data_IF_568464975075
#
_entry.id   IF_568464975075
#
_cell.length_a   1.000
_cell.length_b   1.000
_cell.length_c   1.000
_cell.angle_alpha   90.00
_cell.angle_beta   90.00
_cell.angle_gamma   90.00
#
_symmetry.space_group_name_H-M   'P 1'
#
loop_
_entity.id
_entity.type
_entity.pdbx_description
1 polymer ?
#
# COMPACT_ATOMS: atom_id res chain seq x y z
N UNK A 1 -7.65 -1.12 -9.62
CA UNK A 1 -7.46 -2.11 -9.05
C UNK A 1 -6.93 -3.49 -9.81
N UNK A 2 -6.14 -3.18 -10.92
CA UNK A 2 -5.70 -3.77 -12.15
C UNK A 2 -4.14 -4.13 -12.16
N UNK A 3 -3.74 -4.85 -12.75
CA UNK A 3 -2.35 -4.96 -13.24
C UNK A 3 -2.03 -5.54 -14.57
N UNK A 4 -1.25 -5.13 -15.16
CA UNK A 4 -1.05 -5.26 -16.68
C UNK A 4 0.15 -6.52 -16.53
N UNK A 5 0.19 -7.54 -16.95
CA UNK A 5 1.52 -8.45 -17.37
C UNK A 5 1.38 -8.68 -18.82
N UNK A 6 3.00 -8.47 -19.15
CA UNK A 6 3.45 -9.06 -20.63
C UNK A 6 4.42 -10.57 -20.36
N UNK A 7 4.30 -11.06 -21.21
CA UNK A 7 5.31 -12.40 -21.36
C UNK A 7 6.55 -11.45 -22.09
N UNK A 8 6.42 -10.83 -23.23
CA UNK A 8 7.57 -9.92 -23.42
C UNK A 8 7.73 -8.69 -23.19
N UNK A 9 9.26 -8.20 -23.06
CA UNK A 9 9.82 -6.89 -22.29
C UNK A 9 8.98 -5.86 -23.40
N UNK A 10 9.17 -6.05 -24.79
CA UNK A 10 8.95 -4.97 -25.64
C UNK A 10 7.43 -4.77 -25.77
N UNK A 11 7.03 -5.55 -25.53
CA UNK A 11 5.19 -5.35 -25.35
C UNK A 11 5.24 -4.31 -24.31
N UNK A 12 5.53 -4.86 -23.06
CA UNK A 12 5.39 -3.95 -22.14
C UNK A 12 6.07 -2.56 -22.47
N UNK A 13 7.18 -2.50 -22.83
CA UNK A 13 7.82 -0.79 -23.02
C UNK A 13 6.62 0.04 -23.66
N UNK A 14 6.02 -0.97 -24.85
CA UNK A 14 5.42 0.22 -26.37
C UNK A 14 3.98 0.23 -25.43
N UNK A 15 3.10 -0.74 -24.66
CA UNK A 15 2.35 -0.40 -24.14
C UNK A 15 2.61 1.00 -22.95
N UNK A 16 3.30 0.84 -22.28
CA UNK A 16 4.06 1.57 -21.20
C UNK A 16 4.18 2.79 -21.66
N UNK A 17 5.10 3.08 -23.36
CA UNK A 17 4.74 4.46 -23.69
C UNK A 17 3.49 4.87 -24.42
N UNK A 18 2.11 4.04 -24.68
CA UNK A 18 1.48 4.81 -24.82
C UNK A 18 0.38 5.36 -24.00
N UNK A 19 0.74 5.34 -22.49
CA UNK A 19 -0.09 5.70 -21.29
C UNK A 19 0.79 7.12 -21.01
N UNK A 20 2.45 7.58 -21.73
CA UNK A 20 2.81 8.44 -21.52
C UNK A 20 1.86 9.82 -22.40
N UNK A 21 2.09 9.63 -23.65
CA UNK A 21 0.76 10.33 -24.03
C UNK A 21 -0.53 10.70 -23.09
N UNK A 22 -0.85 10.04 -22.65
CA UNK A 22 -1.92 10.80 -21.37
C UNK A 22 -1.57 10.86 -20.34
N UNK A 23 -0.49 11.36 -20.15
CA UNK A 23 -0.03 11.93 -18.38
C UNK A 23 0.01 11.15 -17.93
N UNK A 24 0.21 9.48 -17.98
CA UNK A 24 -0.47 8.85 -17.04
C UNK A 24 1.31 7.91 -16.91
N UNK A 25 2.74 8.06 -17.05
CA UNK A 25 3.54 7.60 -17.18
C UNK A 25 3.55 5.67 -16.01
N UNK A 26 3.62 4.51 -16.93
CA UNK A 26 3.68 3.70 -16.34
C UNK A 26 5.35 2.99 -16.04
N UNK A 27 5.20 2.58 -14.97
CA UNK A 27 6.81 1.66 -14.18
C UNK A 27 6.83 0.66 -14.86
N UNK A 28 7.29 0.17 -15.78
CA UNK A 28 7.50 -1.26 -16.16
C UNK A 28 8.87 -2.11 -15.69
N UNK A 29 8.11 -3.47 -14.59
CA UNK A 29 8.79 -3.98 -14.07
C UNK A 29 9.09 -5.15 -13.93
N UNK A 30 10.61 -5.95 -14.27
CA UNK A 30 10.85 -7.64 -14.85
C UNK A 30 10.21 -8.16 -13.30
N UNK A 31 9.63 -9.30 -13.23
CA UNK A 31 9.36 -10.46 -12.14
C UNK A 31 10.04 -11.74 -13.02
N UNK A 32 10.93 -12.12 -12.13
CA UNK A 32 11.08 -13.51 -12.51
C UNK A 32 10.54 -14.27 -11.54
N UNK A 33 10.39 -15.72 -12.36
CA UNK A 33 9.63 -17.04 -11.95
C UNK A 33 9.44 -17.14 -9.95
N UNK A 34 10.58 -17.08 -9.88
CA UNK A 34 10.76 -16.95 -8.48
C UNK A 34 10.26 -16.46 -7.73
N UNK A 35 9.65 -14.82 -8.04
CA UNK A 35 9.78 -13.97 -7.29
C UNK A 35 8.10 -14.12 -7.53
N UNK A 36 6.93 -14.69 -8.48
CA UNK A 36 5.86 -14.56 -8.82
C UNK A 36 4.87 -14.50 -7.70
N UNK A 37 5.30 -15.72 -6.40
CA UNK A 37 4.54 -15.96 -5.70
C UNK A 37 4.54 -14.89 -4.58
N UNK A 38 5.48 -14.03 -4.32
CA UNK A 38 5.61 -12.53 -3.30
C UNK A 38 4.94 -11.28 -4.11
N UNK A 39 5.39 -11.60 -5.74
CA UNK A 39 4.78 -10.68 -6.40
C UNK A 39 3.25 -10.48 -6.52
N UNK A 40 2.58 -11.98 -6.06
CA UNK A 40 0.82 -11.97 -6.31
C UNK A 40 0.39 -11.41 -4.96
N UNK A 41 1.45 -12.01 -3.74
CA UNK A 41 1.15 -11.32 -2.15
C UNK A 41 0.80 -9.93 -1.87
N UNK A 42 1.57 -9.64 -2.89
CA UNK A 42 1.84 -7.69 -2.88
C UNK A 42 1.19 -7.20 -3.64
N UNK A 43 0.71 -7.65 -4.66
CA UNK A 43 -0.76 -7.60 -5.06
C UNK A 43 -2.05 -7.38 -4.73
N UNK A 44 -2.48 -8.88 -3.55
CA UNK A 44 -2.65 -8.49 -2.63
C UNK A 44 -3.03 -7.55 -1.62
N UNK A 45 -2.04 -7.24 -1.04
CA UNK A 45 -1.67 -6.28 -0.10
C UNK A 45 -2.29 -4.81 -0.66
N UNK A 46 -2.49 -4.72 -2.07
CA UNK A 46 -2.08 -3.07 -2.63
C UNK A 46 -3.58 -2.84 -2.98
N UNK A 47 -4.69 -4.03 -2.76
CA UNK A 47 -5.95 -3.87 -3.16
C UNK A 47 -6.28 -4.36 -4.48
N UNK A 48 -5.15 -4.79 -5.63
CA UNK A 48 -5.53 -5.11 -6.81
C UNK A 48 -5.94 -6.59 -7.06
N UNK A 49 -7.51 -6.74 -8.00
CA UNK A 49 -7.86 -7.98 -7.57
C UNK A 49 -8.03 -8.46 -9.58
N UNK A 50 -7.14 -7.61 -10.64
CA UNK A 50 -7.42 -7.98 -11.31
C UNK A 50 -6.00 -8.15 -12.22
N UNK A 51 -5.69 -9.44 -13.11
CA UNK A 51 -4.38 -9.50 -14.06
C UNK A 51 -5.06 -9.11 -15.29
N UNK A 52 -4.45 -8.09 -16.47
CA UNK A 52 -4.90 -7.82 -17.56
C UNK A 52 -3.66 -8.54 -18.00
N UNK A 53 -3.58 -9.78 -18.58
CA UNK A 53 -2.43 -10.78 -19.23
C UNK A 53 -2.09 -10.60 -20.89
N UNK A 54 -1.40 -10.37 -21.08
CA UNK A 54 -0.58 -10.15 -22.61
C UNK A 54 0.39 -10.81 -23.06
N UNK A 55 -0.44 -11.87 -24.59
CA UNK A 55 0.50 -13.44 -24.74
C UNK A 55 0.13 -13.08 -25.97
N UNK A 56 1.69 -13.21 -26.86
CA UNK A 56 1.00 -13.25 -28.62
C UNK A 56 0.40 -12.55 -29.35
N UNK A 57 -0.23 -11.14 -28.88
CA UNK A 57 -1.25 -10.19 -29.19
C UNK A 57 -2.66 -10.91 -28.41
N UNK A 58 -3.00 -11.44 -27.63
CA UNK A 58 -4.22 -11.97 -26.95
C UNK A 58 -3.72 -10.84 -25.58
N UNK A 59 -5.24 -10.54 -24.98
CA UNK A 59 -5.15 -9.73 -23.93
C UNK A 59 -6.43 -11.07 -23.34
N UNK A 60 -6.17 -11.28 -21.98
CA UNK A 60 -7.19 -12.40 -21.12
C UNK A 60 -6.94 -11.29 -20.17
N UNK A 61 -8.00 -11.04 -18.89
CA UNK A 61 -8.98 -10.96 -17.67
C UNK A 61 -8.81 -11.90 -17.20
N UNK A 62 -7.87 -11.59 -15.97
CA UNK A 62 -7.95 -13.21 -14.95
C UNK A 62 -8.09 -12.54 -13.44
N UNK A 63 -8.58 -13.11 -12.70
CA UNK A 63 -9.13 -12.51 -11.36
C UNK A 63 -7.58 -13.02 -10.36
N UNK A 64 -6.79 -12.09 -9.72
CA UNK A 64 -6.02 -12.82 -9.18
C UNK A 64 -6.29 -13.76 -8.06
N UNK A 65 -7.24 -13.93 -7.48
CA UNK A 65 -8.24 -15.29 -6.80
C UNK A 65 -7.77 -16.47 -7.71
N UNK A 66 -7.92 -16.54 -8.84
CA UNK A 66 -8.05 -17.69 -9.67
C UNK A 66 -6.33 -18.06 -10.04
N UNK A 67 -5.02 -17.06 -9.58
CA UNK A 67 -3.86 -17.23 -10.15
C UNK A 67 -3.19 -17.74 -8.74
N UNK A 68 -3.71 -16.88 -7.56
CA UNK A 68 -3.26 -16.93 -6.45
C UNK A 68 -4.26 -16.69 -5.34
N UNK A 69 -4.47 -18.06 -4.33
CA UNK A 69 -5.74 -18.44 -3.76
C UNK A 69 -5.68 -17.16 -2.52
N UNK A 70 -6.60 -16.02 -2.31
CA UNK A 70 -6.18 -15.17 -0.88
C UNK A 70 -6.19 -16.23 0.00
N UNK A 71 -5.01 -15.22 0.90
CA UNK A 71 -4.81 -16.22 2.52
C UNK A 71 -5.91 -16.36 3.02
N UNK A 72 -6.04 -17.47 3.88
CA UNK A 72 -7.20 -17.61 4.60
C UNK A 72 -7.11 -17.15 6.21
N UNK A 73 -7.03 -16.06 6.40
CA UNK A 73 -6.74 -15.03 7.54
C UNK A 73 -7.31 -16.13 9.11
N UNK A 74 -8.46 -16.86 8.76
CA UNK A 74 -9.00 -17.46 9.96
C UNK A 74 -7.93 -18.66 10.03
N UNK A 75 -7.49 -19.11 9.16
CA UNK A 75 -6.34 -20.50 9.77
C UNK A 75 -4.92 -19.96 9.93
N UNK A 76 -4.92 -18.87 9.95
CA UNK A 76 -3.54 -17.95 10.57
C UNK A 76 -3.57 -17.91 11.72
N UNK A 77 -2.48 -18.22 12.88
CA UNK A 77 -2.69 -18.26 13.93
C UNK A 77 -2.74 -16.07 14.17
N UNK A 78 -3.74 -15.87 15.21
CA UNK A 78 -4.25 -14.41 15.87
C UNK A 78 -3.24 -13.65 15.98
N UNK A 79 -1.86 -14.41 16.56
CA UNK A 79 -0.99 -13.62 17.13
C UNK A 79 -0.28 -12.94 16.23
N UNK A 80 -0.04 -13.61 14.90
CA UNK A 80 0.92 -13.36 13.45
C UNK A 80 0.34 -12.47 12.48
N UNK A 81 -1.27 -12.60 13.15
CA UNK A 81 -1.70 -11.96 11.13
C UNK A 81 -1.12 -10.53 11.01
N UNK A 82 -0.79 -10.52 9.89
CA UNK A 82 -0.17 -9.23 9.06
C UNK A 82 -1.31 -8.53 9.09
N UNK A 83 -0.78 -7.11 9.38
CA UNK A 83 -2.21 -5.80 9.52
C UNK A 83 -1.90 -5.79 7.79
N UNK A 84 -2.72 -5.89 7.16
CA UNK A 84 -3.17 -5.67 5.77
C UNK A 84 -4.12 -4.57 5.42
N UNK A 85 -4.01 -3.54 4.96
CA UNK A 85 -4.68 -2.66 4.40
C UNK A 85 -5.04 -2.24 2.94
N UNK A 86 -5.59 -3.16 1.88
CA UNK A 86 -5.86 -3.00 0.81
C UNK A 86 -6.79 -2.09 0.40
N UNK A 87 -7.85 -2.06 1.22
CA UNK A 87 -8.76 -0.86 0.61
C UNK A 87 -8.22 0.41 1.11
N UNK A 88 -7.30 0.90 1.82
CA UNK A 88 -6.46 1.81 2.62
C UNK A 88 -5.67 2.23 1.25
N UNK A 89 -4.83 1.46 0.97
CA UNK A 89 -3.84 1.00 -0.26
C UNK A 89 -4.24 1.75 -1.53
N UNK A 90 -5.61 1.57 -1.77
CA UNK A 90 -6.07 1.34 -2.73
C UNK A 90 -6.72 2.84 -3.62
N UNK A 91 -7.49 2.93 -2.13
CA UNK A 91 -8.39 4.66 -2.12
C UNK A 91 -7.19 5.62 -2.16
N UNK A 92 -6.00 5.55 -1.16
CA UNK A 92 -5.17 6.43 -1.64
C UNK A 92 -4.42 6.80 -2.37
N UNK A 93 -3.81 5.53 -3.51
CA UNK A 93 -3.60 5.53 -4.85
C UNK A 93 -4.29 6.69 -5.74
N UNK A 94 -5.64 6.15 -5.32
CA UNK A 94 -6.73 6.51 -6.39
C UNK A 94 -6.78 7.96 -6.24
N UNK A 95 -6.85 8.21 -4.74
CA UNK A 95 -7.11 10.24 -4.14
C UNK A 95 -5.66 10.75 -4.91
N UNK A 96 -4.36 10.10 -4.94
CA UNK A 96 -3.31 10.88 -5.17
C UNK A 96 -2.85 11.18 -6.16
N UNK A 97 -3.65 10.14 -6.70
CA UNK A 97 -3.58 9.70 -8.62
C UNK A 97 -4.09 11.23 -9.00
N UNK A 98 -5.55 11.17 -8.67
CA UNK A 98 -6.25 12.19 -8.98
C UNK A 98 -5.61 13.98 -8.61
N UNK A 99 -5.47 13.86 -7.93
CA UNK A 99 -4.34 14.98 -6.93
C UNK A 99 -3.75 15.87 -7.60
N UNK A 100 -2.50 14.57 -8.49
CA UNK A 100 -1.16 14.69 -9.49
C UNK A 100 -1.64 15.20 -10.69
N UNK A 101 -2.41 14.53 -11.28
CA UNK A 101 -2.65 14.99 -12.17
C UNK A 101 -2.48 16.50 -13.40
N UNK A 102 -1.83 16.56 -14.15
CA UNK A 102 -1.05 17.64 -14.25
C UNK A 102 -2.33 18.58 -15.42
N UNK A 103 -1.76 19.76 -15.65
CA UNK A 103 -2.63 20.17 -16.70
C UNK A 103 -4.13 20.69 -16.37
N UNK A 104 -4.52 20.61 -14.97
CA UNK A 104 -6.37 20.58 -14.96
C UNK A 104 -6.76 21.98 -14.17
N UNK A 105 -7.41 22.38 -14.38
CA UNK A 105 -7.78 23.33 -13.90
C UNK A 105 -8.47 23.53 -12.59
N UNK A 106 -7.71 24.17 -11.90
CA UNK A 106 -8.07 24.16 -10.64
C UNK A 106 -9.48 24.52 -9.96
N UNK A 107 -10.28 25.23 -10.66
CA UNK A 107 -11.84 25.69 -10.35
C UNK A 107 -12.14 24.66 -11.16
N UNK A 108 -11.91 23.64 -11.44
CA UNK A 108 -13.40 22.44 -12.51
C UNK A 108 -14.22 21.93 -11.32
N UNK A 109 -15.02 22.60 -11.22
CA UNK A 109 -16.08 21.95 -10.18
C UNK A 109 -16.70 20.57 -10.03
N UNK A 110 -16.61 19.72 -11.35
CA UNK A 110 -16.83 18.20 -11.62
C UNK A 110 -15.54 17.70 -11.05
N UNK A 111 -14.04 18.02 -10.98
CA UNK A 111 -13.07 17.87 -10.40
C UNK A 111 -12.78 17.88 -9.15
N UNK A 112 -13.49 19.10 -8.71
CA UNK A 112 -13.15 19.21 -6.94
C UNK A 112 -14.58 18.34 -6.73
N UNK A 113 -15.58 18.13 -6.85
CA UNK A 113 -16.40 16.59 -6.41
C UNK A 113 -16.10 15.45 -6.65
N UNK A 114 -15.42 15.17 -7.72
CA UNK A 114 -14.59 13.55 -7.78
C UNK A 114 -13.57 13.56 -6.75
N UNK A 115 -12.88 14.41 -6.39
CA UNK A 115 -11.46 14.59 -5.38
C UNK A 115 -12.34 14.15 -4.15
N UNK A 116 -13.45 15.38 -3.53
CA UNK A 116 -13.98 14.53 -2.54
C UNK A 116 -14.45 13.81 -2.30
N UNK A 117 -14.94 12.67 -3.16
CA UNK A 117 -15.65 11.51 -3.03
C UNK A 117 -14.66 10.56 -3.05
N UNK A 118 -13.29 10.73 -3.77
CA UNK A 118 -11.74 9.77 -3.79
C UNK A 118 -11.41 9.85 -2.01
N UNK A 119 -11.61 11.27 -1.59
CA UNK A 119 -11.37 11.37 -0.49
C UNK A 119 -12.20 10.90 1.00
N UNK A 120 -13.60 11.41 1.10
CA UNK A 120 -14.41 10.89 1.17
C UNK A 120 -14.55 9.02 1.46
N UNK A 121 -14.52 8.54 0.58
CA UNK A 121 -14.11 7.31 0.34
C UNK A 121 -12.48 6.42 0.92
N UNK A 122 -12.03 7.54 1.05
CA UNK A 122 -10.18 7.31 1.34
C UNK A 122 -10.34 7.08 2.97
N UNK A 123 -10.82 8.24 3.13
CA UNK A 123 -11.66 8.44 4.57
C UNK A 123 -12.32 7.29 5.89
N UNK A 124 -12.90 6.71 5.01
CA UNK A 124 -13.83 5.66 5.31
C UNK A 124 -12.74 4.63 5.56
N UNK A 125 -12.00 4.01 4.40
CA UNK A 125 -11.37 2.97 4.75
C UNK A 125 -10.34 3.19 5.41
N UNK A 126 -9.78 4.34 5.69
CA UNK A 126 -8.78 4.40 6.88
C UNK A 126 -9.26 4.17 8.44
N UNK A 127 -10.95 5.19 8.88
CA UNK A 127 -11.19 4.52 9.78
C UNK A 127 -11.79 3.33 9.96
N UNK A 128 -11.79 2.41 9.19
CA UNK A 128 -11.98 0.93 9.12
C UNK A 128 -10.80 0.13 9.52
N UNK A 129 -9.83 0.64 9.67
CA UNK A 129 -8.61 0.04 9.07
C UNK A 129 -7.15 -0.23 10.62
N UNK A 130 -6.75 -1.59 9.96
CA UNK A 130 -6.03 -1.60 11.53
C UNK A 130 -4.53 -1.25 11.14
N UNK A 131 -3.79 -0.42 12.22
CA UNK A 131 -2.49 0.05 12.05
C UNK A 131 -1.57 -0.62 12.55
N UNK A 132 -0.06 -0.62 12.76
CA UNK A 132 0.78 -1.08 13.29
C UNK A 132 1.42 0.57 14.16
N UNK A 133 1.11 0.42 15.15
CA UNK A 133 1.66 1.35 16.36
C UNK A 133 3.32 1.10 16.46
N UNK A 134 4.27 1.93 16.31
CA UNK A 134 5.76 1.55 16.58
C UNK A 134 5.55 2.59 18.57
N UNK A 135 6.02 1.38 19.03
CA UNK A 135 6.83 1.30 20.56
C UNK A 135 8.27 1.04 20.73
N UNK A 136 8.92 1.82 21.83
CA UNK A 136 10.35 1.76 22.11
C UNK A 136 10.11 1.29 23.45
N UNK A 137 11.01 -0.44 23.33
CA UNK A 137 11.11 -1.14 24.57
C UNK A 137 12.35 -0.99 25.04
N UNK A 138 13.63 -0.25 24.68
CA UNK A 138 14.49 -0.23 24.53
C UNK A 138 14.85 -0.42 26.02
N UNK A 139 13.80 0.53 27.27
CA UNK A 139 14.19 0.43 28.39
C UNK A 139 13.42 -0.70 29.41
N UNK A 140 12.74 -1.38 28.76
CA UNK A 140 11.74 -2.28 29.27
C UNK A 140 12.87 -3.00 30.12
N UNK A 141 13.00 -4.09 31.47
CA UNK A 141 13.44 -4.75 31.84
C UNK A 141 12.37 -6.26 31.80
N UNK A 142 13.01 -7.22 31.38
CA UNK A 142 12.76 -8.41 30.87
C UNK A 142 11.82 -8.47 29.79
N UNK A 143 10.93 -9.62 29.91
CA UNK A 143 9.63 -10.24 28.67
C UNK A 143 8.83 -8.90 28.87
N UNK A 144 8.65 -8.34 27.41
CA UNK A 144 7.54 -7.66 27.58
C UNK A 144 6.01 -8.26 26.84
N UNK A 145 5.39 -7.99 27.80
CA UNK A 145 3.76 -8.18 27.68
C UNK A 145 3.40 -7.60 27.31
N UNK A 146 2.95 -7.57 25.53
CA UNK A 146 1.99 -6.47 24.84
C UNK A 146 0.64 -6.38 25.30
N UNK A 147 -0.06 -7.37 26.40
CA UNK A 147 -1.39 -6.73 27.06
C UNK A 147 -1.20 -6.00 28.19
N UNK A 148 0.09 -6.02 28.84
CA UNK A 148 0.32 -4.93 29.89
C UNK A 148 1.55 -4.60 29.91
N UNK A 149 1.76 -3.38 28.40
CA UNK A 149 2.69 -2.41 28.59
C UNK A 149 3.34 -1.56 29.47
N UNK A 150 4.35 -2.23 30.21
CA UNK A 150 4.57 -1.40 31.66
C UNK A 150 5.00 0.05 31.30
N UNK A 151 5.55 1.32 32.03
CA UNK A 151 5.73 2.49 32.63
C UNK A 151 6.93 2.67 31.43
N UNK A 152 7.64 2.02 31.14
CA UNK A 152 9.31 1.93 30.65
C UNK A 152 8.34 1.81 29.12
N UNK A 153 7.76 1.69 28.57
CA UNK A 153 7.21 1.66 27.16
C UNK A 153 6.91 3.08 26.31
N UNK A 154 7.61 3.48 25.72
CA UNK A 154 7.64 5.07 25.10
C UNK A 154 7.45 5.06 23.68
N UNK A 155 6.16 5.98 23.53
CA UNK A 155 5.84 6.03 22.14
C UNK A 155 6.49 7.27 21.29
N UNK A 156 7.53 6.91 19.78
CA UNK A 156 7.94 7.38 19.21
C UNK A 156 7.41 8.69 18.48
N UNK A 157 7.54 9.68 18.41
CA UNK A 157 6.93 10.65 17.94
C UNK A 157 7.39 11.48 17.07
N UNK A 158 6.97 12.27 15.85
CA UNK A 158 7.50 13.00 15.02
C UNK A 158 7.14 14.66 14.90
N UNK A 159 8.36 15.59 14.86
CA UNK A 159 7.88 17.07 14.68
C UNK A 159 7.92 17.38 13.74
N UNK A 160 7.19 18.09 12.70
CA UNK A 160 6.65 18.93 11.64
C UNK A 160 8.04 20.39 12.38
N UNK A 161 8.02 21.81 11.25
CA UNK A 161 8.53 22.63 10.97
C UNK A 161 8.16 23.42 12.03
N UNK A 162 6.72 23.18 12.50
CA UNK A 162 5.84 24.52 13.83
C UNK A 162 5.89 23.59 15.24
N UNK A 163 6.73 22.94 14.94
CA UNK A 163 6.61 21.98 16.53
C UNK A 163 5.79 21.09 16.82
N UNK A 164 4.62 20.96 15.68
CA UNK A 164 3.42 20.28 15.98
C UNK A 164 4.09 18.69 16.24
N UNK A 165 3.40 17.67 17.08
CA UNK A 165 3.65 16.58 17.53
C UNK A 165 2.48 15.34 16.76
N UNK A 166 3.31 14.21 16.41
CA UNK A 166 2.74 13.62 15.40
C UNK A 166 2.88 12.15 15.49
N UNK A 167 2.07 11.15 15.65
CA UNK A 167 2.08 9.75 16.12
C UNK A 167 2.24 9.09 14.67
N UNK A 168 3.12 8.84 14.63
CA UNK A 168 3.68 7.57 13.21
C UNK A 168 2.58 6.17 13.29
N UNK A 169 1.54 5.70 12.19
CA UNK A 169 1.06 4.58 12.39
C UNK A 169 1.43 4.22 10.47
N UNK A 170 1.24 2.98 11.04
CA UNK A 170 1.96 2.45 9.47
C UNK A 170 0.73 1.73 9.35
N UNK A 171 0.50 1.83 7.82
CA UNK A 171 -0.46 0.47 7.36
C UNK A 171 0.04 -1.40 7.26
N UNK A 172 1.26 -1.44 7.03
CA UNK A 172 1.54 -2.49 7.18
C UNK A 172 3.19 -2.41 7.54
N UNK A 173 3.66 -3.79 7.52
CA UNK A 173 5.03 -3.97 8.62
C UNK A 173 5.91 -3.58 7.30
N UNK A 174 5.94 -3.38 6.44
CA UNK A 174 6.56 -2.48 4.97
C UNK A 174 6.95 -1.67 5.61
N UNK A 175 5.87 -0.50 5.46
CA UNK A 175 5.79 0.53 5.85
C UNK A 175 6.56 0.80 7.50
N UNK A 176 6.60 0.22 7.77
CA UNK A 176 6.66 0.26 9.41
C UNK A 176 8.33 -0.13 9.55
N UNK A 177 8.67 -1.04 8.75
CA UNK A 177 10.09 -1.42 8.93
C UNK A 177 10.92 0.25 7.54
N UNK A 178 10.29 0.86 6.99
CA UNK A 178 11.45 2.31 6.74
C UNK A 178 11.07 2.96 8.08
N UNK A 179 10.68 3.14 8.84
CA UNK A 179 10.71 3.75 10.15
C UNK A 179 11.37 4.05 10.75
N UNK A 180 12.38 4.65 11.04
CA UNK A 180 13.72 5.06 11.99
C UNK A 180 14.14 6.21 12.52
N UNK A 181 13.13 5.91 13.93
CA UNK A 181 13.02 7.18 14.83
C UNK A 181 14.47 7.48 15.34
N UNK A 182 14.98 6.37 15.79
CA UNK A 182 16.18 6.75 16.23
C UNK A 182 17.35 5.58 16.38
N UNK A 183 18.51 5.60 15.72
CA UNK A 183 19.39 4.35 15.75
C UNK A 183 19.23 3.25 16.49
N UNK A 184 19.34 4.00 17.95
CA UNK A 184 19.39 2.80 18.98
C UNK A 184 18.21 2.06 19.79
N UNK A 185 17.06 3.14 19.22
CA UNK A 185 15.62 2.89 19.32
C UNK A 185 15.26 1.21 19.25
N UNK A 186 14.97 0.29 20.25
CA UNK A 186 14.38 -1.15 19.92
C UNK A 186 13.21 -1.05 19.67
N UNK A 187 12.16 -1.32 18.22
CA UNK A 187 11.23 -1.45 18.21
C UNK A 187 10.66 -2.46 17.79
#
# INVERSE_FOLDING_TARGET
>A
DQVYMFTEEEAAKEFAKSYVEKNTPLLTVKVLRKQMPNFYMGLYAEGVNMVIFHEGGQTRRIELEQIFPKPDMEKMNKQHLPVLNPGVQLTVVYFLQELRKPNQKRDDAERMQHLRELEEEMLVNLMRSKFILAIDISQVQGEFDPANPGPDVRIPYIKNQNEDIFQPLFSDIGEFQKFRPDPQAKL
#
